data_IF_463239807169
#
_entry.id   IF_463239807169
#
_cell.length_a   1.000
_cell.length_b   1.000
_cell.length_c   1.000
_cell.angle_alpha   90.00
_cell.angle_beta   90.00
_cell.angle_gamma   90.00
#
_symmetry.space_group_name_H-M   'P 1'
#
loop_
_entity.id
_entity.type
_entity.pdbx_description
1 polymer ?
#
# COMPACT_ATOMS: atom_id res chain seq x y z
N UNK A 1 -0.01 -10.86 -5.83
CA UNK A 1 0.66 -10.42 -5.16
C UNK A 1 0.32 -10.27 -3.80
N UNK A 2 -1.06 -9.77 -3.19
CA UNK A 2 -1.83 -9.45 -2.14
C UNK A 2 -1.99 -10.64 -1.18
N UNK A 3 -1.85 -12.42 -1.88
CA UNK A 3 -2.06 -13.42 -0.98
C UNK A 3 -0.67 -13.88 -0.61
N UNK A 4 0.28 -13.55 -0.98
CA UNK A 4 1.76 -13.86 -0.76
C UNK A 4 1.89 -13.04 0.49
N UNK A 5 1.65 -11.49 0.29
CA UNK A 5 1.58 -10.80 1.44
C UNK A 5 0.88 -11.28 2.97
N UNK A 6 -0.85 -11.46 2.48
CA UNK A 6 -1.19 -12.25 3.59
C UNK A 6 -0.73 -13.30 4.05
N UNK A 7 -0.11 -14.12 3.26
CA UNK A 7 0.59 -15.57 3.87
C UNK A 7 1.88 -15.52 4.92
N UNK A 8 2.75 -14.49 4.25
CA UNK A 8 3.64 -13.97 5.15
C UNK A 8 3.35 -13.26 6.75
N UNK A 9 2.28 -12.39 6.33
CA UNK A 9 1.81 -11.68 7.44
C UNK A 9 1.00 -12.12 8.49
N UNK A 10 0.23 -13.65 7.83
CA UNK A 10 -0.66 -14.41 8.58
C UNK A 10 0.36 -15.50 9.68
N UNK A 11 1.20 -15.61 9.39
CA UNK A 11 2.42 -16.45 9.75
C UNK A 11 3.23 -15.51 10.71
N UNK A 12 3.17 -14.62 10.73
CA UNK A 12 3.93 -13.74 11.90
C UNK A 12 3.56 -13.03 12.89
N UNK A 13 2.25 -12.73 12.34
CA UNK A 13 1.06 -12.31 13.61
C UNK A 13 0.62 -13.71 14.39
N UNK A 14 0.83 -15.06 13.67
CA UNK A 14 0.78 -16.28 14.75
C UNK A 14 1.73 -16.54 15.29
N UNK A 15 3.32 -15.90 14.87
CA UNK A 15 4.01 -16.18 16.33
C UNK A 15 3.92 -15.32 17.41
N UNK A 16 4.31 -13.48 16.52
CA UNK A 16 3.64 -12.61 17.80
C UNK A 16 2.41 -12.74 18.72
N UNK A 17 1.15 -13.35 18.09
CA UNK A 17 0.46 -13.31 19.26
C UNK A 17 -0.08 -14.66 19.98
N UNK A 18 0.89 -15.33 19.53
CA UNK A 18 0.92 -17.25 20.69
C UNK A 18 2.07 -17.21 20.82
N UNK A 19 3.17 -17.34 20.41
CA UNK A 19 4.30 -17.59 20.69
C UNK A 19 4.96 -16.70 22.12
N UNK A 20 4.52 -15.23 21.27
CA UNK A 20 4.98 -14.03 22.48
C UNK A 20 4.65 -14.15 23.57
N UNK A 21 3.73 -14.05 23.75
CA UNK A 21 2.40 -14.41 25.31
C UNK A 21 3.32 -15.30 26.05
N UNK A 22 3.37 -16.67 25.65
CA UNK A 22 3.70 -17.88 26.02
C UNK A 22 5.37 -17.81 26.94
N UNK A 23 6.33 -17.52 25.66
CA UNK A 23 7.69 -17.47 26.01
C UNK A 23 7.57 -16.36 27.57
N UNK A 24 6.96 -15.01 27.35
CA UNK A 24 6.91 -13.96 28.42
C UNK A 24 6.23 -13.87 29.45
N UNK A 25 5.09 -15.60 29.46
CA UNK A 25 4.39 -15.78 30.95
C UNK A 25 3.62 -14.32 30.80
N UNK A 26 3.34 -13.14 29.86
CA UNK A 26 2.16 -12.67 30.22
C UNK A 26 1.07 -12.86 30.52
N UNK A 27 -0.08 -12.28 31.07
CA UNK A 27 -1.08 -12.63 31.40
C UNK A 27 -1.73 -12.21 30.09
N UNK A 28 -2.60 -13.61 29.24
CA UNK A 28 -3.23 -14.09 29.07
C UNK A 28 -4.72 -14.59 28.97
N UNK A 29 -5.61 -13.31 29.52
CA UNK A 29 -7.07 -13.64 29.70
C UNK A 29 -7.44 -14.65 28.54
N UNK A 30 -7.65 -13.86 27.48
CA UNK A 30 -8.55 -14.10 25.51
C UNK A 30 -8.03 -15.64 25.00
N UNK A 31 -9.38 -16.04 24.60
CA UNK A 31 -8.85 -17.35 24.27
C UNK A 31 -8.12 -16.96 22.88
N UNK A 32 -7.01 -18.03 22.61
CA UNK A 32 -6.09 -17.54 21.25
C UNK A 32 -6.64 -18.30 19.91
N UNK A 33 -8.05 -18.62 19.95
CA UNK A 33 -8.58 -18.94 18.80
C UNK A 33 -9.25 -17.50 18.68
N UNK A 34 -10.00 -17.15 19.32
CA UNK A 34 -10.78 -15.70 18.88
C UNK A 34 -9.94 -15.06 18.81
N UNK A 35 -8.68 -14.37 19.27
CA UNK A 35 -8.05 -13.05 18.46
C UNK A 35 -7.13 -13.89 17.17
N UNK A 36 -7.08 -15.02 17.24
CA UNK A 36 -6.88 -15.20 15.27
C UNK A 36 -7.76 -15.09 14.57
N UNK A 37 -8.91 -15.71 15.16
CA UNK A 37 -9.98 -15.37 14.22
C UNK A 37 -10.06 -13.87 14.21
N UNK A 38 -10.02 -12.85 14.56
CA UNK A 38 -10.40 -11.25 14.69
C UNK A 38 -9.21 -10.55 13.78
N UNK A 39 -7.75 -11.27 13.81
CA UNK A 39 -6.66 -10.74 13.45
C UNK A 39 -6.72 -11.35 11.78
N UNK A 40 -7.70 -12.25 11.36
CA UNK A 40 -8.14 -12.41 9.93
C UNK A 40 -8.21 -11.01 9.60
N UNK A 41 -9.36 -10.53 9.68
CA UNK A 41 -9.96 -9.31 9.24
C UNK A 41 -9.47 -7.94 8.98
N UNK A 42 -9.15 -8.22 10.19
CA UNK A 42 -7.40 -7.12 10.82
C UNK A 42 -6.56 -6.78 9.40
N UNK A 43 -5.75 -7.88 9.25
CA UNK A 43 -4.61 -8.03 8.28
C UNK A 43 -5.09 -7.93 6.75
N UNK A 44 -6.25 -8.23 6.55
CA UNK A 44 -6.83 -7.78 5.08
C UNK A 44 -7.62 -6.46 5.00
N UNK A 45 -8.13 -5.70 6.24
CA UNK A 45 -8.28 -4.51 5.82
C UNK A 45 -6.77 -3.76 6.11
N UNK A 46 -6.00 -3.84 6.93
CA UNK A 46 -4.35 -3.26 6.37
C UNK A 46 -3.54 -3.79 5.42
N UNK A 47 -3.76 -4.71 4.86
CA UNK A 47 -2.82 -5.05 3.34
C UNK A 47 -3.73 -4.24 2.17
N UNK A 48 -4.97 -4.06 2.22
CA UNK A 48 -5.45 -3.31 1.26
C UNK A 48 -5.12 -1.93 1.23
N UNK A 49 -5.41 -1.36 2.96
CA UNK A 49 -5.12 0.07 2.80
C UNK A 49 -3.70 0.55 2.39
N UNK A 50 -3.12 -0.53 2.61
CA UNK A 50 -1.21 -0.28 2.27
C UNK A 50 -1.04 0.24 0.74
N UNK A 51 -2.11 -0.95 0.35
CA UNK A 51 -1.90 -1.03 -1.02
C UNK A 51 -2.92 0.65 -2.51
N UNK A 52 -3.43 0.75 -1.25
CA UNK A 52 -4.07 2.07 -1.48
C UNK A 52 -3.32 3.26 -1.50
N UNK A 53 -2.73 3.61 -0.29
CA UNK A 53 -1.75 4.43 0.00
C UNK A 53 -0.46 4.38 -0.83
N UNK A 54 -0.14 3.03 -1.46
CA UNK A 54 1.22 2.81 -2.39
C UNK A 54 0.94 3.52 -3.43
N UNK A 55 -0.65 4.02 -3.99
CA UNK A 55 -0.43 4.48 -4.91
C UNK A 55 -0.07 5.97 -5.28
N UNK A 56 -0.45 6.22 -4.05
CA UNK A 56 -0.05 7.89 -4.14
C UNK A 56 1.54 8.22 -3.88
N UNK A 57 2.12 7.00 -3.45
CA UNK A 57 3.66 7.06 -3.03
C UNK A 57 4.60 6.73 -4.74
N UNK A 58 4.89 8.07 -4.92
CA UNK A 58 5.84 7.99 -6.38
C UNK A 58 6.96 7.94 -6.16
N UNK A 59 7.82 8.47 -5.06
CA UNK A 59 9.11 8.02 -4.83
C UNK A 59 9.22 7.43 -3.70
N UNK A 60 10.69 6.25 -3.65
CA UNK A 60 11.38 5.74 -2.51
C UNK A 60 11.11 6.97 -1.07
N UNK A 61 12.05 7.90 -1.81
CA UNK A 61 12.24 8.72 -0.07
C UNK A 61 11.11 9.08 0.44
N UNK A 62 10.26 9.82 -0.64
CA UNK A 62 8.70 10.15 0.06
C UNK A 62 8.04 9.35 1.02
N UNK A 63 8.02 7.68 0.24
CA UNK A 63 7.41 7.08 0.83
C UNK A 63 7.94 6.50 2.47
N UNK A 64 9.40 6.41 2.78
CA UNK A 64 9.86 6.44 3.81
C UNK A 64 9.23 7.44 4.88
N UNK A 65 9.38 8.81 4.36
CA UNK A 65 9.14 10.14 5.55
C UNK A 65 7.78 9.82 5.71
N UNK A 66 6.57 9.54 4.80
CA UNK A 66 5.43 9.30 5.11
C UNK A 66 5.35 8.36 6.04
N UNK A 67 5.87 6.72 5.79
CA UNK A 67 5.59 5.94 6.63
C UNK A 67 6.12 6.09 8.17
N UNK A 68 7.14 6.76 7.97
CA UNK A 68 7.48 7.68 9.78
C UNK A 68 6.70 8.41 10.07
N UNK A 69 6.24 9.72 9.21
CA UNK A 69 5.62 10.64 10.04
C UNK A 69 3.92 9.89 10.26
N UNK A 70 3.86 9.03 9.38
CA UNK A 70 2.32 8.29 9.44
C UNK A 70 1.76 7.30 10.87
N UNK A 71 3.50 6.86 10.93
CA UNK A 71 3.78 6.12 12.39
C UNK A 71 3.31 6.65 13.56
N UNK A 72 3.65 7.55 13.77
CA UNK A 72 3.26 8.44 15.39
C UNK A 72 1.50 9.28 14.51
N UNK A 73 1.32 9.71 14.27
CA UNK A 73 0.24 10.31 14.04
C UNK A 73 -0.89 8.73 14.12
N UNK A 74 -0.89 7.71 13.74
CA UNK A 74 -1.75 6.56 14.12
C UNK A 74 -1.39 6.08 15.77
N UNK A 75 -0.21 6.35 16.33
CA UNK A 75 -0.07 6.03 17.53
C UNK A 75 -0.87 6.74 18.09
N UNK A 76 -1.00 7.91 17.95
CA UNK A 76 -2.11 8.89 18.85
C UNK A 76 -3.24 8.76 18.39
N UNK A 77 -3.65 8.60 17.62
CA UNK A 77 -5.07 8.52 17.17
C UNK A 77 -5.51 7.27 17.60
N UNK A 78 -5.07 6.36 17.53
CA UNK A 78 -6.13 5.17 17.82
C UNK A 78 -6.03 5.04 19.39
N UNK A 79 -5.33 5.89 20.64
CA UNK A 79 -5.09 5.96 21.74
C UNK A 79 -5.17 5.26 22.16
N UNK A 80 -3.37 4.59 21.65
CA UNK A 80 -2.33 3.77 22.26
C UNK A 80 -1.34 4.54 23.38
N UNK A 81 -1.35 5.61 22.91
CA UNK A 81 -0.47 6.45 24.00
C UNK A 81 -1.45 7.87 24.38
N UNK A 82 -2.61 8.12 24.05
CA UNK A 82 -3.19 8.68 24.48
C UNK A 82 -4.98 8.54 24.35
N UNK A 83 -5.32 8.62 25.93
CA UNK A 83 -7.06 8.22 25.59
C UNK A 83 -7.89 8.93 24.46
N UNK A 84 -8.43 7.93 23.96
CA UNK A 84 -9.75 8.74 23.26
C UNK A 84 -10.59 9.42 23.66
N UNK A 85 -11.25 9.55 24.66
CA UNK A 85 -11.89 10.24 25.18
C UNK A 85 -11.28 12.04 25.11
N UNK A 86 -9.98 12.33 25.26
CA UNK A 86 -9.24 13.31 25.31
C UNK A 86 -9.59 13.65 23.89
N UNK A 87 -9.93 13.44 22.88
CA UNK A 87 -9.43 13.52 21.73
C UNK A 87 -10.53 14.57 20.88
N UNK A 88 -10.40 15.86 20.17
CA UNK A 88 -11.13 16.17 19.33
C UNK A 88 -12.19 15.57 19.25
N UNK A 89 -13.66 15.58 18.70
CA UNK A 89 -14.76 14.95 18.02
C UNK A 89 -13.95 14.62 16.54
N UNK A 90 -13.72 15.78 15.75
CA UNK A 90 -13.14 15.77 14.72
C UNK A 90 -12.07 14.64 14.45
N UNK A 91 -11.13 14.27 15.51
CA UNK A 91 -9.50 13.39 15.10
C UNK A 91 -10.46 12.20 15.07
N UNK A 92 -11.24 12.12 16.56
CA UNK A 92 -11.95 11.00 16.54
C UNK A 92 -13.08 10.12 15.39
N UNK A 93 -13.65 11.04 14.57
CA UNK A 93 -14.24 10.38 13.46
C UNK A 93 -13.39 10.31 12.04
N UNK A 94 -12.13 10.96 12.26
CA UNK A 94 -10.87 10.59 11.30
C UNK A 94 -10.46 9.19 11.59
N UNK A 95 -10.48 9.01 12.94
CA UNK A 95 -9.62 7.52 13.60
C UNK A 95 -10.58 6.52 13.55
N UNK A 96 -11.40 6.26 13.13
CA UNK A 96 -12.79 5.31 12.65
C UNK A 96 -12.55 4.87 11.42
N UNK A 97 -11.82 5.39 10.45
CA UNK A 97 -11.75 5.50 8.58
C UNK A 97 -10.21 4.43 8.92
N UNK A 98 -9.73 4.47 9.81
CA UNK A 98 -8.49 3.13 9.95
C UNK A 98 -8.53 2.49 10.33
N UNK A 99 -8.24 1.18 9.46
CA UNK A 99 -8.38 0.03 10.00
C UNK A 99 -7.37 -0.50 11.64
N UNK A 100 -6.28 0.35 11.81
CA UNK A 100 -5.55 0.37 13.16
C UNK A 100 -6.22 1.02 14.41
N UNK A 101 -7.09 1.30 14.17
CA UNK A 101 -8.30 2.04 15.28
C UNK A 101 -8.92 0.84 16.20
N UNK A 102 -9.52 0.35 15.16
CA UNK A 102 -10.40 -1.04 15.11
C UNK A 102 -10.04 -2.08 15.74
N UNK A 103 -9.13 -2.30 15.12
CA UNK A 103 -7.76 -3.48 15.78
C UNK A 103 -7.06 -3.35 16.80
N UNK A 104 -6.86 -2.08 17.22
CA UNK A 104 -6.23 -1.78 18.23
C UNK A 104 -7.00 -2.04 19.89
N UNK A 105 -8.21 -1.37 19.45
CA UNK A 105 -9.15 -2.04 20.25
C UNK A 105 -9.98 -3.21 20.56
N UNK A 106 -10.04 -3.94 19.54
CA UNK A 106 -10.90 -5.30 19.52
C UNK A 106 -9.49 -6.25 19.94
N UNK A 107 -8.48 -5.73 19.45
CA UNK A 107 -7.73 -6.73 20.11
C UNK A 107 -7.35 -6.52 21.58
N UNK A 108 -7.37 -5.10 22.32
CA UNK A 108 -7.53 -5.29 23.93
C UNK A 108 -8.46 -5.87 24.49
N UNK A 109 -9.55 -5.56 23.85
CA UNK A 109 -11.02 -6.21 24.36
C UNK A 109 -10.98 -7.54 24.38
N UNK A 110 -9.83 -8.14 23.39
CA UNK A 110 -9.92 -9.95 23.59
C UNK A 110 -8.62 -10.67 24.21
N UNK A 111 -8.19 -9.76 24.12
CA UNK A 111 -6.73 -10.34 25.22
C UNK A 111 -6.28 -9.54 26.23
N UNK A 112 -6.69 -8.24 26.77
CA UNK A 112 -6.38 -8.29 28.20
C UNK A 112 -7.94 -8.30 29.02
N UNK A 113 -8.93 -8.12 27.92
CA UNK A 113 -10.34 -8.25 28.92
C UNK A 113 -11.09 -9.44 28.94
N UNK A 114 -10.36 -9.80 28.24
CA UNK A 114 -11.27 -11.72 27.84
C UNK A 114 -12.03 -11.43 27.21
N UNK A 115 -12.68 -10.84 26.47
CA UNK A 115 -13.80 -10.44 25.55
C UNK A 115 -13.63 -11.94 24.72
N UNK A 116 -15.03 -12.17 24.48
CA UNK A 116 -15.56 -13.01 23.36
C UNK A 116 -15.26 -12.41 22.30
N UNK A 117 -15.48 -13.41 20.84
CA UNK A 117 -15.56 -12.54 19.62
C UNK A 117 -17.02 -11.78 19.17
N UNK A 118 -18.07 -12.45 19.83
CA UNK A 118 -19.73 -11.80 20.15
C UNK A 118 -19.68 -11.03 20.74
N UNK A 119 -18.92 -10.45 22.09
CA UNK A 119 -18.72 -9.55 22.70
C UNK A 119 -18.24 -7.75 21.79
N UNK A 120 -16.95 -8.31 21.27
CA UNK A 120 -16.23 -7.38 20.22
C UNK A 120 -16.88 -7.67 18.59
N UNK A 121 -18.30 -8.04 18.43
CA UNK A 121 -18.89 -8.60 17.12
C UNK A 121 -18.82 -6.67 16.33
N UNK A 122 -19.12 -5.10 16.82
CA UNK A 122 -18.93 -4.26 16.39
C UNK A 122 -17.43 -3.67 15.72
N UNK A 123 -16.23 -4.24 16.91
CA UNK A 123 -15.07 -4.29 16.11
C UNK A 123 -14.41 -5.15 14.94
N UNK A 124 -15.34 -6.01 15.05
CA UNK A 124 -15.02 -7.41 14.13
C UNK A 124 -16.02 -6.74 12.85
N UNK A 125 -17.04 -6.95 12.67
CA UNK A 125 -17.87 -6.29 11.55
C UNK A 125 -17.33 -4.80 10.79
N UNK A 126 -16.64 -3.85 11.45
CA UNK A 126 -16.12 -2.90 11.12
C UNK A 126 -15.27 -3.12 10.26
N UNK A 127 -14.12 -4.14 10.64
CA UNK A 127 -12.91 -4.34 10.41
C UNK A 127 -13.34 -4.87 8.78
N UNK A 128 -14.39 -5.56 8.80
CA UNK A 128 -14.49 -6.49 7.52
C UNK A 128 -15.15 -5.31 6.64
N UNK A 129 -16.06 -4.61 7.31
CA UNK A 129 -16.66 -3.40 6.27
C UNK A 129 -15.52 -2.60 5.79
N UNK A 130 -14.46 -2.36 6.44
CA UNK A 130 -13.28 -1.37 5.74
C UNK A 130 -12.55 -2.14 5.11
N UNK A 131 -12.58 -3.72 4.89
CA UNK A 131 -11.79 -4.65 4.04
C UNK A 131 -12.05 -4.62 2.34
N UNK A 132 -13.48 -4.63 2.86
CA UNK A 132 -14.41 -4.74 1.66
C UNK A 132 -14.67 -3.36 1.03
N UNK A 133 -14.35 -2.25 1.92
CA UNK A 133 -14.12 -0.99 0.95
C UNK A 133 -12.79 -0.79 0.49
N UNK A 134 -11.51 -0.62 1.24
CA UNK A 134 -10.50 -0.96 0.30
C UNK A 134 -9.98 -1.65 -0.35
N UNK A 135 -10.85 -2.81 -0.39
CA UNK A 135 -10.45 -3.45 -1.71
C UNK A 135 -11.38 -3.20 -3.13
N UNK A 136 -12.51 -2.41 -2.65
CA UNK A 136 -13.69 -1.76 -3.53
C UNK A 136 -12.67 -0.67 -4.23
N UNK A 137 -11.96 0.56 -3.27
CA UNK A 137 -10.96 1.42 -3.64
C UNK A 137 -9.66 0.56 -4.39
N UNK A 138 -9.43 -0.01 -4.36
CA UNK A 138 -8.15 -0.34 -5.30
C UNK A 138 -8.75 -1.35 -6.38
N UNK A 139 -9.55 -1.77 -6.35
CA UNK A 139 -10.22 -2.11 -7.84
C UNK A 139 -10.54 -1.41 -8.88
N UNK A 140 -11.34 -0.22 -7.99
CA UNK A 140 -11.33 1.44 -8.97
C UNK A 140 -9.86 1.93 -9.17
N UNK A 141 -9.14 2.56 -8.15
CA UNK A 141 -7.82 2.65 -8.63
C UNK A 141 -7.02 1.71 -9.29
N UNK A 142 -7.16 0.70 -9.69
CA UNK A 142 -6.71 -0.11 -10.95
C UNK A 142 -6.82 -0.05 -12.13
N UNK A 143 -8.51 0.13 -12.15
CA UNK A 143 -9.59 0.33 -13.15
C UNK A 143 -9.05 1.68 -13.45
N UNK A 144 -9.00 2.40 -12.69
CA UNK A 144 -8.60 3.95 -13.26
C UNK A 144 -7.21 4.15 -14.10
N UNK A 145 -6.34 3.54 -13.29
CA UNK A 145 -4.84 3.68 -13.67
C UNK A 145 -4.85 2.71 -15.57
N UNK A 146 -5.07 1.69 -15.21
CA UNK A 146 -5.39 0.77 -16.54
C UNK A 146 -5.58 1.43 -17.40
N UNK A 147 -6.50 2.13 -17.70
CA UNK A 147 -7.45 3.42 -18.57
C UNK A 147 -6.60 4.67 -19.08
N UNK A 148 -5.87 5.07 -17.81
CA UNK A 148 -4.98 5.95 -18.21
C UNK A 148 -3.76 5.95 -18.68
N UNK A 149 -2.98 4.41 -18.46
CA UNK A 149 -1.77 3.57 -19.25
C UNK A 149 -2.39 3.55 -21.11
N UNK A 150 -3.18 2.73 -20.78
CA UNK A 150 -3.85 2.87 -22.05
C UNK A 150 -4.13 4.09 -23.36
N UNK A 151 -4.35 5.03 -22.71
CA UNK A 151 -4.37 6.11 -23.25
C UNK A 151 -3.18 6.93 -23.56
N UNK A 152 -1.87 6.53 -22.83
CA UNK A 152 -1.05 7.27 -23.03
C UNK A 152 -0.11 6.18 -24.45
N UNK A 153 -0.59 5.39 -24.08
CA UNK A 153 0.24 4.22 -24.94
C UNK A 153 -0.21 4.48 -26.42
N UNK A 154 -1.53 4.46 -26.32
CA UNK A 154 -2.38 4.85 -27.75
C UNK A 154 -1.34 6.63 -28.19
N UNK A 155 -1.33 7.36 -27.24
CA UNK A 155 -1.03 8.47 -27.96
C UNK A 155 0.80 8.59 -27.91
N UNK A 156 1.20 7.95 -27.13
CA UNK A 156 2.89 7.60 -27.41
C UNK A 156 2.73 6.76 -28.87
N UNK A 157 1.82 6.04 -29.29
CA UNK A 157 2.32 5.05 -31.13
C UNK A 157 1.42 6.19 -31.95
N UNK A 158 0.72 7.05 -31.73
CA UNK A 158 0.10 8.18 -32.81
C UNK A 158 1.54 8.91 -33.25
N UNK A 159 2.03 9.29 -32.04
CA UNK A 159 3.12 10.26 -32.10
C UNK A 159 4.45 9.60 -33.15
N UNK A 160 4.80 8.70 -32.72
CA UNK A 160 5.58 8.16 -33.16
C UNK A 160 5.54 7.51 -34.73
N UNK A 161 4.17 7.46 -35.14
CA UNK A 161 3.65 6.88 -36.76
C UNK A 161 3.51 8.28 -37.17
N UNK A 162 3.93 9.52 -36.05
CA UNK A 162 3.81 11.17 -36.85
C UNK A 162 4.96 11.25 -37.59
N UNK A 163 6.08 10.52 -37.11
CA UNK A 163 7.53 10.62 -37.26
C UNK A 163 7.82 10.23 -38.83
N UNK A 164 7.46 11.10 -39.75
CA UNK A 164 7.65 10.69 -41.18
C UNK A 164 8.97 10.19 -41.62
N UNK A 165 9.05 9.33 -41.92
CA UNK A 165 10.14 8.45 -42.66
C UNK A 165 11.16 8.79 -43.30
N UNK A 166 10.35 9.72 -43.81
CA UNK A 166 10.94 11.20 -44.84
C UNK A 166 11.93 11.76 -44.09
N UNK A 167 11.84 12.17 -42.88
CA UNK A 167 13.01 13.18 -42.06
C UNK A 167 14.27 12.25 -41.97
N UNK A 168 14.11 11.18 -41.74
CA UNK A 168 15.44 10.25 -41.55
C UNK A 168 16.46 10.12 -42.73
N UNK A 169 15.39 9.79 -43.62
CA UNK A 169 16.13 9.69 -45.22
C UNK A 169 16.85 10.92 -45.55
N UNK A 170 16.21 12.00 -45.43
CA UNK A 170 17.39 13.22 -45.32
C UNK A 170 18.19 13.66 -45.01
N UNK A 171 18.35 13.08 -43.64
CA UNK A 171 19.22 13.82 -42.66
C UNK A 171 20.64 12.58 -42.84
N UNK A 172 19.67 10.92 -42.87
CA UNK A 172 21.08 10.42 -43.71
C UNK A 172 21.69 10.71 -44.73
N UNK A 173 20.84 10.87 -46.20
CA UNK A 173 21.74 11.81 -47.78
C UNK A 173 22.10 12.75 -47.40
N UNK A 174 22.04 13.50 -46.26
CA UNK A 174 22.67 14.94 -46.40
C UNK A 174 24.30 14.68 -45.76
N UNK A 175 24.29 13.76 -44.24
CA UNK A 175 25.52 12.81 -43.86
C UNK A 175 26.34 12.25 -45.00
N UNK A 176 26.38 12.01 -46.22
CA UNK A 176 26.75 11.15 -47.02
C UNK A 176 27.17 12.16 -48.22
N UNK A 177 26.57 12.92 -48.46
CA UNK A 177 26.42 13.66 -49.05
C UNK A 177 27.50 15.16 -49.32
N UNK A 178 28.04 15.25 -47.57
CA UNK A 178 28.94 16.30 -46.79
C UNK A 178 29.74 15.76 -45.77
N UNK A 179 31.03 14.17 -46.43
CA UNK A 179 31.52 13.58 -45.28
C UNK A 179 32.74 14.84 -44.30
N UNK A 180 32.24 14.74 -43.31
CA UNK A 180 33.23 15.73 -42.64
C UNK A 180 35.00 15.07 -42.84
N UNK A 181 35.59 16.36 -42.68
CA UNK A 181 36.79 17.03 -43.44
C UNK A 181 38.21 15.56 -42.74
N UNK A 182 37.76 14.83 -41.60
CA UNK A 182 38.51 14.08 -40.77
C UNK A 182 38.29 12.50 -41.74
N UNK A 183 36.95 12.37 -42.16
CA UNK A 183 36.83 10.80 -42.62
C UNK A 183 37.45 11.07 -44.42
N UNK A 184 37.49 12.07 -44.44
CA UNK A 184 37.81 12.28 -45.85
C UNK A 184 39.34 12.04 -45.91
N UNK A 185 39.83 12.28 -45.03
CA UNK A 185 41.60 12.31 -44.78
C UNK A 185 41.82 10.91 -44.51
N UNK A 186 41.44 10.17 -44.36
CA UNK A 186 41.49 8.92 -43.56
C UNK A 186 40.88 8.07 -44.69
N UNK A 187 40.07 7.95 -45.68
CA UNK A 187 39.82 7.50 -46.99
C UNK A 187 40.89 7.46 -47.96
N UNK A 188 42.12 8.72 -47.89
CA UNK A 188 42.90 8.65 -49.30
C UNK A 188 44.31 8.70 -48.35
N UNK A 189 44.32 7.45 -47.47
CA UNK A 189 45.69 6.45 -47.27
C UNK A 189 45.57 5.43 -46.89
N UNK A 190 44.11 4.84 -47.71
CA UNK A 190 43.93 3.79 -47.44
C UNK A 190 44.30 3.19 -49.80
#
# INVERSE_FOLDING_TARGET
RSMAYFLIYMALGAIDLLLIPRIFNLPHIGNPIDVMKFYVPFLLATIYFSMSVSIFIRNRESGMVLLISSTLIFLFIAGVSWPQQMLPKAWLYLSYIFPYTWGVHGFIHINSMGATLAQTSREYIALWILAGGYFCVNCLLLFVLGKIHDHKAAKGTLEMEEVDPVSQVSETEIHIADPDPEDAAELAYM
#
